data_IF_483788950071
#
_entry.id   IF_483788950071
#
_cell.length_a   1.000
_cell.length_b   1.000
_cell.length_c   1.000
_cell.angle_alpha   90.00
_cell.angle_beta   90.00
_cell.angle_gamma   90.00
#
_symmetry.space_group_name_H-M   'P 1'
#
loop_
_entity.id
_entity.type
_entity.pdbx_description
1 polymer ?
#
# COMPACT_ATOMS: atom_id res chain seq x y z
N UNK A 1 -43.12 -47.43 -20.05
CA UNK A 1 -42.99 -46.91 -21.66
C UNK A 1 -42.50 -45.14 -21.57
N UNK A 2 -41.62 -44.92 -21.59
CA UNK A 2 -41.37 -43.37 -21.65
C UNK A 2 -41.58 -42.13 -20.63
N UNK A 3 -40.96 -41.00 -20.57
CA UNK A 3 -39.61 -40.63 -20.42
C UNK A 3 -39.72 -39.39 -19.83
N UNK A 4 -38.36 -39.13 -19.32
CA UNK A 4 -37.68 -37.94 -18.82
C UNK A 4 -37.99 -36.87 -19.57
N UNK A 5 -38.23 -35.38 -19.06
CA UNK A 5 -37.61 -34.49 -18.64
C UNK A 5 -37.90 -33.09 -18.24
N UNK A 6 -37.41 -32.35 -17.98
CA UNK A 6 -37.26 -30.80 -17.12
C UNK A 6 -37.06 -29.98 -18.36
N UNK A 7 -37.79 -28.24 -17.89
CA UNK A 7 -37.15 -27.05 -18.13
C UNK A 7 -37.88 -26.18 -17.35
N UNK A 8 -37.29 -25.65 -16.11
CA UNK A 8 -37.39 -24.13 -15.29
C UNK A 8 -36.68 -23.04 -16.63
N UNK A 9 -37.42 -22.31 -17.35
CA UNK A 9 -36.70 -21.49 -18.15
C UNK A 9 -37.46 -19.96 -17.53
N UNK A 10 -36.94 -18.71 -17.42
CA UNK A 10 -37.14 -17.68 -17.21
C UNK A 10 -37.02 -16.65 -16.04
N UNK A 11 -35.66 -16.17 -15.88
CA UNK A 11 -34.96 -15.09 -14.95
C UNK A 11 -33.49 -14.60 -15.64
N UNK A 12 -33.38 -14.15 -16.77
CA UNK A 12 -31.87 -14.06 -16.84
C UNK A 12 -31.74 -12.60 -17.91
N UNK A 13 -32.76 -12.25 -18.57
CA UNK A 13 -32.58 -10.99 -19.36
C UNK A 13 -32.83 -9.48 -18.48
N UNK A 14 -33.35 -9.66 -17.46
CA UNK A 14 -33.20 -7.98 -16.85
C UNK A 14 -32.52 -7.66 -15.96
N UNK A 15 -31.14 -8.70 -15.85
CA UNK A 15 -29.99 -8.10 -15.09
C UNK A 15 -29.01 -7.65 -16.26
N UNK A 16 -29.15 -7.76 -17.46
CA UNK A 16 -28.66 -7.49 -18.02
C UNK A 16 -28.03 -6.42 -18.43
N UNK A 17 -29.12 -5.43 -18.59
CA UNK A 17 -29.20 -3.91 -19.12
C UNK A 17 -28.90 -3.25 -18.14
N UNK A 18 -29.27 -3.79 -16.66
CA UNK A 18 -28.78 -2.49 -15.55
C UNK A 18 -27.33 -2.64 -15.21
N UNK A 19 -26.77 -3.78 -15.40
CA UNK A 19 -25.16 -3.67 -15.51
C UNK A 19 -24.69 -2.85 -16.22
N UNK A 20 -25.13 -2.66 -17.44
CA UNK A 20 -24.54 -2.04 -18.73
C UNK A 20 -24.64 -0.45 -18.53
N UNK A 21 -26.07 0.13 -18.40
CA UNK A 21 -26.09 1.46 -17.91
C UNK A 21 -25.02 1.80 -16.59
N UNK A 22 -25.00 0.77 -15.48
CA UNK A 22 -24.23 1.59 -14.36
C UNK A 22 -22.73 1.35 -15.14
N UNK A 23 -21.60 0.36 -16.04
CA UNK A 23 -21.14 0.24 -16.13
C UNK A 23 -20.51 1.75 -17.27
N UNK A 24 -21.55 2.15 -17.86
CA UNK A 24 -20.97 3.59 -18.75
C UNK A 24 -20.93 5.00 -18.00
N UNK A 25 -21.81 5.01 -16.76
CA UNK A 25 -21.87 5.85 -15.98
C UNK A 25 -20.55 5.61 -14.58
N UNK A 26 -20.32 5.21 -14.46
CA UNK A 26 -18.61 4.55 -14.18
C UNK A 26 -17.94 5.11 -14.91
N UNK A 27 -18.11 4.53 -15.76
CA UNK A 27 -16.54 4.59 -16.93
C UNK A 27 -16.43 6.31 -17.21
N UNK A 28 -17.58 7.16 -17.27
CA UNK A 28 -17.66 8.54 -17.46
C UNK A 28 -17.75 9.30 -16.28
N UNK A 29 -17.48 9.11 -15.32
CA UNK A 29 -16.92 9.41 -13.52
C UNK A 29 -15.95 9.10 -13.44
N UNK A 30 -15.28 8.08 -14.05
CA UNK A 30 -13.86 7.78 -13.70
C UNK A 30 -12.86 8.74 -14.64
N UNK A 31 -13.60 8.60 -16.19
CA UNK A 31 -12.75 9.60 -16.97
C UNK A 31 -12.82 11.24 -16.86
N UNK A 32 -13.65 11.42 -16.32
CA UNK A 32 -13.86 12.79 -15.76
C UNK A 32 -13.01 13.33 -14.68
N UNK A 33 -12.48 12.04 -13.83
CA UNK A 33 -11.74 12.40 -11.99
C UNK A 33 -10.11 11.70 -12.92
N UNK A 34 -10.26 11.07 -14.00
CA UNK A 34 -8.81 10.76 -14.56
C UNK A 34 -8.13 12.21 -14.97
N UNK A 35 -8.56 13.01 -16.09
CA UNK A 35 -8.24 14.20 -16.65
C UNK A 35 -7.79 15.43 -15.84
N UNK A 36 -7.39 15.18 -14.39
CA UNK A 36 -6.90 15.74 -13.72
C UNK A 36 -5.90 15.56 -12.36
N UNK A 37 -5.39 14.72 -12.72
CA UNK A 37 -4.36 14.21 -11.51
C UNK A 37 -3.43 13.17 -12.27
N UNK A 38 -2.08 13.20 -11.98
CA UNK A 38 -0.71 12.15 -12.52
C UNK A 38 -1.06 10.67 -12.01
N UNK A 39 -0.58 9.75 -13.05
CA UNK A 39 -0.85 8.50 -13.56
C UNK A 39 -0.58 7.21 -12.11
N UNK A 40 0.39 7.69 -11.07
CA UNK A 40 0.59 6.72 -10.23
C UNK A 40 0.08 6.41 -9.06
N UNK A 41 -1.08 7.09 -8.73
CA UNK A 41 -2.15 6.50 -7.57
C UNK A 41 -3.36 5.61 -8.03
N UNK A 42 -3.62 5.74 -9.55
CA UNK A 42 -4.68 4.77 -10.07
C UNK A 42 -4.18 3.34 -9.99
N UNK A 43 -3.01 2.96 -9.92
CA UNK A 43 -2.87 1.21 -10.41
C UNK A 43 -2.71 1.07 -8.96
N UNK A 44 -2.54 1.65 -7.72
CA UNK A 44 -2.67 1.15 -6.29
C UNK A 44 -4.26 0.62 -6.12
N UNK A 45 -5.16 1.91 -6.20
CA UNK A 45 -6.43 1.90 -6.05
C UNK A 45 -7.39 0.58 -6.43
N UNK A 46 -6.70 0.09 -8.11
CA UNK A 46 -7.16 -1.01 -8.93
C UNK A 46 -6.94 -2.22 -8.63
N UNK A 47 -5.79 -2.21 -8.08
CA UNK A 47 -5.01 -3.59 -7.64
C UNK A 47 -5.80 -3.82 -6.10
N UNK A 48 -5.93 -2.51 -5.42
CA UNK A 48 -6.68 -3.15 -3.97
C UNK A 48 -8.19 -3.64 -4.27
N UNK A 49 -8.74 -3.11 -4.94
CA UNK A 49 -10.04 -3.39 -5.29
C UNK A 49 -10.41 -4.68 -6.20
N UNK A 50 -9.32 -4.84 -7.09
CA UNK A 50 -9.32 -6.36 -7.47
C UNK A 50 -9.14 -7.55 -6.28
N UNK A 51 -8.08 -6.76 -5.48
CA UNK A 51 -7.99 -8.18 -4.41
C UNK A 51 -8.49 -8.13 -3.06
N UNK A 52 -9.30 -7.16 -3.30
CA UNK A 52 -10.64 -7.27 -1.94
C UNK A 52 -11.83 -8.33 -2.67
N UNK A 53 -11.18 -8.46 -4.03
CA UNK A 53 -12.71 -9.51 -4.55
C UNK A 53 -12.49 -10.75 -4.65
N UNK A 54 -11.03 -11.24 -4.52
CA UNK A 54 -10.53 -12.60 -5.04
C UNK A 54 -10.56 -13.13 -3.54
N UNK A 55 -10.30 -12.68 -2.38
CA UNK A 55 -10.22 -12.60 -1.09
C UNK A 55 -10.87 -12.09 0.17
N UNK A 56 -11.72 -13.08 0.71
CA UNK A 56 -12.97 -12.65 1.90
C UNK A 56 -12.41 -11.09 2.50
N UNK A 57 -13.00 -10.15 2.69
CA UNK A 57 -12.87 -8.73 3.39
C UNK A 57 -12.35 -9.40 4.72
N UNK A 58 -11.23 -8.63 5.07
CA UNK A 58 -10.86 -9.04 6.83
C UNK A 58 -11.52 -9.06 7.68
N UNK A 59 -11.37 -9.70 9.03
CA UNK A 59 -12.40 -8.76 9.87
C UNK A 59 -11.94 -7.97 10.91
N UNK A 60 -10.41 -8.19 10.62
CA UNK A 60 -9.46 -7.52 11.22
C UNK A 60 -8.09 -6.64 10.41
N UNK A 61 -7.23 -5.63 10.82
CA UNK A 61 -6.01 -5.25 10.30
C UNK A 61 -5.09 -5.37 11.80
N UNK A 62 -3.99 -5.73 11.07
CA UNK A 62 -2.39 -5.86 12.01
C UNK A 62 -1.61 -5.45 11.37
N UNK A 63 -0.60 -4.56 12.20
CA UNK A 63 0.56 -4.29 11.35
C UNK A 63 1.68 -4.72 12.04
N UNK A 64 3.18 -4.77 11.69
CA UNK A 64 4.37 -5.20 12.64
C UNK A 64 5.62 -4.15 11.82
N UNK A 65 6.43 -3.83 12.25
CA UNK A 65 6.98 -2.89 11.35
C UNK A 65 7.93 -2.95 12.20
N UNK A 66 9.12 -2.98 11.63
CA UNK A 66 10.92 -2.67 12.51
C UNK A 66 11.53 -1.75 11.70
N UNK A 67 12.00 -0.61 12.68
CA UNK A 67 12.70 0.53 12.04
C UNK A 67 14.37 0.35 12.34
N UNK A 68 15.21 0.07 11.70
CA UNK A 68 16.56 0.88 11.54
C UNK A 68 16.99 2.07 12.36
N UNK A 69 17.64 1.92 13.32
CA UNK A 69 18.04 2.99 13.60
C UNK A 69 19.66 3.60 13.44
N UNK A 70 20.05 2.95 12.59
CA UNK A 70 21.82 2.80 12.45
C UNK A 70 21.81 3.77 11.34
N UNK A 71 21.14 4.24 10.22
CA UNK A 71 21.47 5.11 9.45
C UNK A 71 20.94 6.83 10.21
N UNK A 72 21.73 7.65 9.06
CA UNK A 72 21.93 9.30 9.50
C UNK A 72 20.14 9.74 9.78
N UNK A 73 19.36 8.47 9.32
CA UNK A 73 18.43 9.08 8.50
C UNK A 73 17.24 7.65 8.25
N UNK A 74 16.15 7.83 8.91
CA UNK A 74 15.81 8.57 9.58
C UNK A 74 16.07 8.77 10.93
N UNK A 75 15.74 10.12 11.80
CA UNK A 75 16.24 10.08 13.33
C UNK A 75 15.18 9.57 14.12
N UNK A 76 15.98 9.47 15.37
CA UNK A 76 15.00 9.00 16.12
C UNK A 76 13.18 9.45 16.52
N UNK A 77 13.53 10.77 16.43
CA UNK A 77 12.34 11.51 16.40
C UNK A 77 11.19 11.58 15.15
N UNK A 78 11.64 11.27 14.10
CA UNK A 78 10.64 10.76 12.77
C UNK A 78 10.06 9.41 13.17
N UNK A 79 11.11 8.19 13.70
CA UNK A 79 10.46 7.46 14.31
C UNK A 79 9.36 7.48 15.15
N UNK A 80 9.40 8.43 16.03
CA UNK A 80 8.57 8.49 17.33
C UNK A 80 7.32 9.09 16.52
N UNK A 81 7.41 10.09 15.69
CA UNK A 81 6.35 10.62 14.83
C UNK A 81 5.41 9.51 14.28
N UNK A 82 6.37 8.62 13.53
CA UNK A 82 5.44 7.55 13.02
C UNK A 82 4.53 6.68 13.87
N UNK A 83 5.54 6.39 14.52
CA UNK A 83 5.25 5.48 15.86
C UNK A 83 3.76 5.95 16.35
N UNK A 84 3.56 7.02 16.82
CA UNK A 84 2.30 8.05 17.28
C UNK A 84 1.14 7.92 16.16
N UNK A 85 1.64 7.81 14.82
CA UNK A 85 0.86 8.01 13.47
C UNK A 85 0.31 6.72 13.29
N UNK A 86 1.16 5.81 13.60
CA UNK A 86 0.76 4.01 13.19
C UNK A 86 -0.08 3.67 14.75
N UNK A 87 -0.41 4.43 15.83
CA UNK A 87 -1.04 4.46 16.60
C UNK A 87 -2.79 5.38 17.00
N UNK A 88 -2.92 5.88 15.86
CA UNK A 88 -3.92 6.73 15.36
C UNK A 88 -4.26 5.63 14.64
N UNK A 89 -3.59 5.42 13.44
CA UNK A 89 -4.12 4.59 12.52
C UNK A 89 -4.78 3.34 12.86
N UNK A 90 -3.86 2.56 13.72
CA UNK A 90 -5.08 1.24 14.31
C UNK A 90 -6.10 1.28 15.34
N UNK A 91 -5.82 2.95 16.19
CA UNK A 91 -7.10 3.34 17.00
C UNK A 91 -6.74 2.15 18.14
N UNK A 92 -5.91 1.58 18.62
CA UNK A 92 -5.52 0.69 19.21
C UNK A 92 -4.04 0.61 19.89
N UNK A 93 -3.40 -0.46 21.12
CA UNK A 93 -2.66 -0.36 21.29
C UNK A 93 -1.60 -0.82 20.63
N UNK A 94 -0.17 -0.35 20.83
CA UNK A 94 1.07 -0.50 20.00
C UNK A 94 2.14 -1.32 20.86
N UNK A 95 2.56 -2.15 21.20
CA UNK A 95 3.80 -2.58 21.81
C UNK A 95 4.90 -1.89 20.71
N UNK A 96 5.99 -2.03 21.20
CA UNK A 96 7.26 -0.96 21.31
C UNK A 96 7.89 -2.10 22.12
N UNK A 97 9.27 -2.87 20.88
CA UNK A 97 10.02 -3.43 21.33
C UNK A 97 11.33 -2.67 20.88
N UNK A 98 12.49 -2.63 21.95
CA UNK A 98 13.70 -1.74 21.56
C UNK A 98 14.64 -2.85 21.30
N UNK A 99 15.44 -2.92 20.43
CA UNK A 99 16.40 -4.06 19.91
C UNK A 99 17.90 -3.03 19.52
N UNK A 100 18.97 -3.90 19.57
CA UNK A 100 20.12 -3.12 19.22
C UNK A 100 20.00 -2.94 18.18
N UNK A 101 20.25 -1.92 17.67
CA UNK A 101 19.85 -1.34 16.11
C UNK A 101 18.77 -0.79 15.36
N UNK A 102 17.84 -1.23 16.10
CA UNK A 102 16.15 -1.07 15.85
C UNK A 102 15.40 -0.94 16.81
N UNK A 103 14.57 -0.21 16.33
CA UNK A 103 13.03 -0.77 16.78
C UNK A 103 11.69 -1.47 16.51
N UNK A 104 11.33 -2.42 17.20
CA UNK A 104 9.66 -3.33 15.90
C UNK A 104 8.73 -2.53 17.03
N UNK A 105 7.54 -2.42 16.04
CA UNK A 105 6.42 -2.24 16.99
C UNK A 105 5.66 -3.21 16.29
N UNK A 106 4.70 -2.97 16.79
CA UNK A 106 3.45 -4.70 16.84
C UNK A 106 2.18 -3.42 17.49
N UNK A 107 1.22 -3.56 16.28
CA UNK A 107 -0.06 -3.18 16.89
C UNK A 107 -1.30 -4.56 17.26
N UNK A 108 -2.41 -3.88 17.69
CA UNK A 108 -3.54 -4.67 17.84
C UNK A 108 -4.23 -5.13 16.76
N UNK A 109 -4.45 -5.99 16.59
CA UNK A 109 -5.75 -6.43 15.55
C UNK A 109 -7.21 -5.72 15.80
N UNK A 110 -7.12 -4.67 14.71
CA UNK A 110 -8.21 -3.61 14.79
C UNK A 110 -9.23 -4.31 13.89
N UNK A 111 -10.92 -4.39 13.94
CA UNK A 111 -11.94 -4.24 12.93
C UNK A 111 -11.45 -3.26 11.60
N UNK A 112 -12.46 -3.82 10.86
CA UNK A 112 -11.81 -2.83 9.18
C UNK A 112 -13.09 -1.39 9.63
N UNK A 113 -13.69 -1.14 10.27
CA UNK A 113 -14.68 -0.53 10.59
C UNK A 113 -14.02 0.87 11.51
N UNK A 114 -12.38 0.26 12.25
CA UNK A 114 -11.92 1.46 12.96
C UNK A 114 -10.51 1.55 12.47
N UNK A 115 -10.06 0.52 11.26
CA UNK A 115 -8.78 0.43 10.74
C UNK A 115 -8.65 1.88 9.55
N UNK A 116 -7.88 2.85 9.81
CA UNK A 116 -8.22 4.19 9.31
C UNK A 116 -6.84 3.99 7.81
N UNK A 117 -7.38 3.17 6.98
CA UNK A 117 -6.51 2.90 5.67
C UNK A 117 -5.75 3.73 5.28
N UNK A 118 -6.36 4.66 5.09
CA UNK A 118 -5.54 6.11 4.06
C UNK A 118 -4.95 7.04 5.32
N UNK A 119 -4.68 7.21 6.53
CA UNK A 119 -3.94 7.08 7.52
C UNK A 119 -3.03 6.06 7.49
N UNK A 120 -3.09 4.63 7.81
CA UNK A 120 -1.93 3.90 7.10
C UNK A 120 -1.01 3.92 6.47
N UNK A 121 -1.92 3.70 5.31
CA UNK A 121 -0.64 4.56 3.93
C UNK A 121 -0.02 5.65 3.86
N UNK A 122 -0.94 6.76 4.48
CA UNK A 122 0.59 7.62 4.74
C UNK A 122 1.54 7.58 5.13
N UNK A 123 1.35 6.94 6.72
CA UNK A 123 2.22 6.60 7.48
C UNK A 123 3.16 6.03 6.70
N UNK A 124 2.86 4.59 6.04
CA UNK A 124 3.89 3.83 5.38
C UNK A 124 4.47 4.84 4.09
N UNK A 125 3.62 5.94 3.76
CA UNK A 125 4.55 6.76 2.47
C UNK A 125 5.93 7.48 3.00
N UNK A 126 5.49 8.18 4.15
CA UNK A 126 6.63 9.04 5.16
C UNK A 126 7.43 8.29 5.73
N UNK A 127 7.38 6.64 5.65
CA UNK A 127 8.52 5.68 6.14
C UNK A 127 9.21 5.76 5.06
N UNK A 128 8.64 5.13 3.82
CA UNK A 128 9.36 4.92 2.65
C UNK A 128 10.50 6.02 2.26
N UNK A 129 9.64 7.34 2.04
CA UNK A 129 10.74 8.92 1.96
C UNK A 129 11.87 8.90 3.33
N UNK A 130 11.89 8.69 4.19
CA UNK A 130 12.59 8.89 5.11
C UNK A 130 13.67 7.83 5.36
N UNK A 131 13.21 6.60 5.05
CA UNK A 131 14.43 5.54 4.44
C UNK A 131 15.27 5.89 3.26
N UNK A 132 14.65 6.39 2.22
CA UNK A 132 14.58 6.50 1.23
C UNK A 132 16.31 6.97 0.46
N UNK A 133 16.97 6.24 -0.46
CA UNK A 133 18.65 5.92 -0.53
C UNK A 133 19.39 5.36 0.91
N UNK A 134 18.82 4.89 1.49
CA UNK A 134 19.44 3.75 2.29
C UNK A 134 19.39 2.85 2.78
N UNK A 135 17.55 2.67 2.36
CA UNK A 135 16.62 1.58 2.94
C UNK A 135 15.52 1.17 1.33
N UNK A 136 15.50 -0.36 1.01
CA UNK A 136 14.29 -0.33 -0.03
C UNK A 136 13.08 -0.38 1.36
N UNK A 137 11.88 -0.44 1.07
CA UNK A 137 11.22 -0.90 1.88
C UNK A 137 10.32 -2.24 1.86
N UNK A 138 10.18 -3.19 2.31
CA UNK A 138 9.60 -4.70 2.01
C UNK A 138 8.15 -4.18 2.60
N UNK A 139 6.88 -4.60 1.88
CA UNK A 139 5.60 -4.63 2.69
C UNK A 139 5.24 -6.03 2.23
N UNK A 140 5.00 -6.87 3.48
CA UNK A 140 4.25 -8.07 3.10
C UNK A 140 3.21 -8.53 3.21
N UNK A 141 2.23 -8.96 3.07
CA UNK A 141 0.76 -8.84 3.92
C UNK A 141 0.35 -10.42 3.73
N UNK A 142 0.20 -10.73 5.26
CA UNK A 142 -0.19 -12.08 5.67
C UNK A 142 -0.92 -11.94 6.27
N UNK A 143 -1.99 -13.65 5.27
CA UNK A 143 -3.03 -13.60 6.06
C UNK A 143 -3.53 -14.38 6.62
N UNK A 144 -4.16 -14.18 8.15
CA UNK A 144 -3.86 -15.81 8.84
C UNK A 144 -5.53 -15.56 9.55
N UNK A 145 -5.53 -16.46 10.28
CA UNK A 145 -6.56 -16.90 11.90
C UNK A 145 -6.69 -16.77 12.95
N UNK A 146 -6.92 -15.71 13.89
CA UNK A 146 -6.44 -15.58 14.81
C UNK A 146 -7.74 -15.50 15.57
N UNK A 147 -8.44 -16.23 16.33
CA UNK A 147 -8.88 -16.12 17.68
C UNK A 147 -10.64 -16.24 16.47
N UNK A 148 -10.69 -17.48 16.08
CA UNK A 148 -11.71 -17.28 14.33
C UNK A 148 -12.21 -16.00 13.72
N UNK A 149 -11.27 -15.16 14.00
CA UNK A 149 -10.97 -13.82 12.73
C UNK A 149 -10.14 -14.21 12.05
N UNK A 150 -10.06 -13.58 10.54
CA UNK A 150 -9.64 -13.69 9.45
C UNK A 150 -8.49 -12.06 9.63
N UNK A 151 -7.58 -12.18 10.18
CA UNK A 151 -6.33 -11.09 10.16
C UNK A 151 -5.69 -10.83 8.93
N UNK A 152 -5.56 -9.71 8.44
CA UNK A 152 -4.85 -9.54 7.42
C UNK A 152 -3.65 -8.24 8.02
N UNK A 153 -2.46 -9.04 7.92
CA UNK A 153 -1.08 -8.32 9.11
C UNK A 153 -0.33 -7.60 7.84
N UNK A 154 0.23 -6.82 7.95
CA UNK A 154 1.15 -6.17 7.56
C UNK A 154 2.41 -6.17 7.70
N UNK A 155 3.21 -6.80 7.03
CA UNK A 155 4.63 -6.98 8.09
C UNK A 155 5.84 -5.53 7.01
N UNK A 156 6.38 -4.17 7.53
CA UNK A 156 7.03 -3.39 6.78
C UNK A 156 8.36 -3.60 7.63
N UNK A 157 9.31 -3.67 6.87
CA UNK A 157 10.71 -3.72 7.16
C UNK A 157 11.44 -3.13 6.01
N UNK A 158 11.97 -1.76 6.15
CA UNK A 158 13.35 -1.46 5.66
C UNK A 158 14.83 -2.59 5.57
N UNK A 159 14.60 -2.84 4.56
CA UNK A 159 16.08 -3.66 3.80
C UNK A 159 17.26 -3.04 3.17
N UNK A 160 18.18 -3.19 4.20
CA UNK A 160 19.52 -2.57 2.78
C UNK A 160 19.43 -3.45 1.60
N UNK A 161 19.39 -2.58 0.83
CA UNK A 161 19.51 -3.22 -0.79
C UNK A 161 20.79 -3.94 -0.68
N UNK A 162 20.83 -5.32 -1.78
CA UNK A 162 21.97 -6.21 -2.05
C UNK A 162 22.86 -5.16 -2.86
N UNK A 163 21.91 -4.32 -4.03
CA UNK A 163 22.93 -3.35 -4.59
C UNK A 163 22.97 -1.97 -4.21
N UNK A 164 23.54 -0.84 -4.75
CA UNK A 164 23.82 0.51 -4.20
C UNK A 164 22.62 0.73 -5.42
N UNK A 165 21.84 1.87 -5.16
CA UNK A 165 20.98 2.53 -5.99
C UNK A 165 21.74 3.30 -6.80
N UNK A 166 22.00 3.52 -8.02
CA UNK A 166 22.24 4.14 -9.12
C UNK A 166 22.26 6.01 -8.83
N UNK A 167 22.69 6.35 -7.98
CA UNK A 167 22.52 7.83 -7.90
C UNK A 167 21.69 8.39 -9.23
N UNK A 168 20.82 9.38 -8.93
CA UNK A 168 20.50 10.04 -10.45
C UNK A 168 21.97 10.79 -10.76
N UNK A 169 22.28 10.65 -11.59
CA UNK A 169 23.71 10.69 -12.30
C UNK A 169 23.25 12.46 -13.11
N UNK A 170 22.56 13.46 -12.31
CA UNK A 170 22.11 14.54 -13.04
C UNK A 170 23.27 15.86 -12.56
N UNK A 171 24.06 15.51 -11.83
CA UNK A 171 25.24 16.18 -11.74
C UNK A 171 26.40 16.11 -12.69
N UNK A 172 26.24 15.38 -13.33
CA UNK A 172 27.79 15.09 -14.00
C UNK A 172 27.65 15.82 -15.83
N UNK A 173 26.44 16.14 -16.35
CA UNK A 173 25.96 16.07 -17.59
C UNK A 173 25.83 17.58 -17.68
N UNK A 174 26.26 18.83 -16.96
CA UNK A 174 25.88 19.83 -17.03
C UNK A 174 27.17 20.64 -16.98
N UNK A 175 28.44 20.03 -16.76
CA UNK A 175 29.83 20.68 -16.72
C UNK A 175 30.69 20.33 -18.08
N UNK A 176 30.54 19.32 -18.82
CA UNK A 176 30.61 19.05 -19.97
C UNK A 176 30.28 19.62 -21.44
N UNK A 177 29.51 20.54 -21.29
CA UNK A 177 28.61 21.57 -22.38
C UNK A 177 29.28 23.10 -22.43
N UNK A 178 29.82 23.42 -20.93
CA UNK A 178 30.59 24.58 -20.90
C UNK A 178 31.97 25.28 -21.26
N UNK A 179 32.40 23.77 -21.93
CA UNK A 179 33.95 23.95 -21.98
C UNK A 179 34.13 23.53 -23.34
N UNK A 180 33.96 24.13 -24.40
CA UNK A 180 34.80 24.33 -25.60
C UNK A 180 34.05 24.85 -26.66
N UNK A 181 34.24 26.32 -27.16
CA UNK A 181 35.21 26.52 -28.06
C UNK A 181 35.97 27.86 -27.81
N UNK A 182 36.81 28.05 -27.33
CA UNK A 182 37.27 29.49 -28.20
C UNK A 182 38.98 29.35 -28.66
N UNK A 183 39.06 29.05 -29.87
CA UNK A 183 40.24 29.11 -30.71
C UNK A 183 40.85 30.43 -31.12
N UNK A 184 42.01 30.66 -30.97
CA UNK A 184 42.78 31.73 -31.21
C UNK A 184 43.73 30.78 -32.47
#
# INVERSE_FOLDING_TARGET
MGTRDRAERGTTADVRGRISESAAFVADRAARIASRLPGRRLAAAGRRYWQRRVREQPDRYQASITFPTAPDRPTVAEIHDWIGDLERAFEGHLDVYARRGSVAVVTDPVSDARFDADAFEAVCERIEDGYAGTHAISHIEKWRRIDGRLVRAHVIVPVKPLFPHAAADDDAAQDRSASGIEAD
#
